data_IF_174785999435
#
_entry.id   IF_174785999435
#
_cell.length_a   1.000
_cell.length_b   1.000
_cell.length_c   1.000
_cell.angle_alpha   90.00
_cell.angle_beta   90.00
_cell.angle_gamma   90.00
#
_symmetry.space_group_name_H-M   'P 1'
#
loop_
_entity.id
_entity.type
_entity.pdbx_description
1 polymer ?
#
# COMPACT_ATOMS: atom_id res chain seq x y z
N UNK A 1 -2.31 9.32 -12.92
CA UNK A 1 -1.55 10.15 -11.57
C UNK A 1 -0.51 9.89 -10.72
N UNK A 2 -1.08 9.07 -9.66
CA UNK A 2 -0.55 8.04 -8.83
C UNK A 2 0.78 7.74 -8.61
N UNK A 3 1.08 7.63 -10.28
CA UNK A 3 2.48 7.14 -10.28
C UNK A 3 3.63 8.02 -10.22
N UNK A 4 3.21 9.07 -10.72
CA UNK A 4 4.15 10.23 -10.46
C UNK A 4 4.83 10.21 -9.32
N UNK A 5 3.59 9.85 -8.04
CA UNK A 5 4.59 10.64 -6.68
C UNK A 5 5.41 9.14 -6.47
N UNK A 6 5.00 8.01 -7.26
CA UNK A 6 6.40 6.72 -6.79
C UNK A 6 7.35 7.06 -7.69
N UNK A 7 7.96 7.95 -8.62
CA UNK A 7 8.80 7.86 -9.70
C UNK A 7 9.72 9.06 -9.06
N UNK A 8 9.37 9.95 -7.43
CA UNK A 8 10.12 10.43 -7.46
C UNK A 8 11.37 9.48 -6.33
N UNK A 9 12.46 9.87 -6.46
CA UNK A 9 13.79 9.08 -5.53
C UNK A 9 13.40 8.81 -4.07
N UNK A 10 13.18 7.44 -3.85
CA UNK A 10 12.73 7.03 -2.32
C UNK A 10 12.96 7.88 -1.53
N UNK A 11 14.33 8.31 -1.29
CA UNK A 11 14.83 9.29 -0.54
C UNK A 11 13.96 10.72 -0.35
N UNK A 12 13.70 11.30 -1.17
CA UNK A 12 12.54 12.69 -1.12
C UNK A 12 11.77 11.97 -0.36
N UNK A 13 10.50 11.07 -0.61
CA UNK A 13 9.53 10.94 0.09
C UNK A 13 9.77 10.31 1.66
N UNK A 14 10.90 9.96 1.62
CA UNK A 14 11.70 9.49 3.54
C UNK A 14 11.92 10.77 4.01
N UNK A 15 12.74 11.69 3.18
CA UNK A 15 13.00 13.00 3.93
C UNK A 15 11.87 13.75 4.45
N UNK A 16 10.97 13.85 3.68
CA UNK A 16 9.82 14.40 3.30
C UNK A 16 8.47 14.28 4.50
N UNK A 17 8.93 13.16 4.80
CA UNK A 17 8.09 12.12 6.37
C UNK A 17 9.13 12.46 7.22
N UNK A 18 9.95 12.90 7.32
CA UNK A 18 10.57 13.24 8.34
C UNK A 18 10.49 14.70 8.38
N UNK A 19 10.68 15.34 7.59
CA UNK A 19 10.42 17.12 8.00
C UNK A 19 8.93 17.30 8.78
N UNK A 20 7.82 16.64 8.15
CA UNK A 20 6.61 16.49 8.49
C UNK A 20 6.81 15.89 9.55
N UNK A 21 6.75 14.94 10.27
CA UNK A 21 6.74 14.01 11.53
C UNK A 21 7.51 13.84 12.35
N UNK A 22 9.04 14.50 11.94
CA UNK A 22 9.93 14.47 13.15
C UNK A 22 9.80 15.04 13.88
N UNK A 23 10.99 15.24 15.24
CA UNK A 23 10.61 15.49 16.41
C UNK A 23 10.49 17.47 16.22
N UNK A 24 11.23 17.85 15.12
CA UNK A 24 10.74 19.30 14.86
C UNK A 24 9.57 19.93 13.24
N UNK A 25 8.93 18.42 13.32
CA UNK A 25 8.46 18.69 11.71
C UNK A 25 6.94 19.17 12.07
N UNK A 26 6.66 20.11 11.23
CA UNK A 26 5.34 21.26 11.29
C UNK A 26 4.11 19.91 11.54
N UNK A 27 3.70 19.05 11.36
CA UNK A 27 2.99 18.78 11.72
C UNK A 27 3.35 17.87 13.19
N UNK A 28 3.74 17.39 14.08
CA UNK A 28 4.72 16.92 15.26
C UNK A 28 4.35 18.13 16.04
N UNK A 29 4.60 19.39 15.68
CA UNK A 29 4.47 20.79 16.29
C UNK A 29 3.20 21.01 16.37
N UNK A 30 2.58 20.73 15.12
CA UNK A 30 1.08 21.40 15.32
C UNK A 30 0.38 20.31 16.46
N UNK A 31 0.30 18.64 16.19
CA UNK A 31 0.16 18.05 17.11
C UNK A 31 0.16 18.54 18.73
N UNK A 32 1.25 18.83 18.99
CA UNK A 32 2.08 18.76 20.29
C UNK A 32 1.34 20.29 20.93
N UNK A 33 1.18 21.17 20.12
CA UNK A 33 0.89 22.43 20.58
C UNK A 33 -0.18 23.32 20.80
N UNK A 34 -1.55 22.17 19.54
CA UNK A 34 -2.67 22.71 19.18
C UNK A 34 -3.61 21.91 19.90
N UNK A 35 -2.68 20.25 20.06
CA UNK A 35 -3.98 19.48 20.51
C UNK A 35 -3.05 18.84 21.58
N UNK A 36 -2.09 19.18 22.61
CA UNK A 36 -1.55 18.94 23.48
C UNK A 36 -0.79 16.97 23.70
N UNK A 37 -1.61 16.89 22.68
CA UNK A 37 -0.09 15.33 21.93
C UNK A 37 0.83 15.39 22.29
N UNK A 38 1.68 13.93 23.14
CA UNK A 38 2.61 13.67 23.02
C UNK A 38 3.36 13.32 21.57
N UNK A 39 4.93 14.05 21.51
CA UNK A 39 5.33 14.00 20.42
C UNK A 39 5.19 12.89 19.85
N UNK A 40 5.19 12.46 18.53
CA UNK A 40 5.17 11.76 17.51
C UNK A 40 6.56 11.25 17.02
N UNK A 41 7.10 10.07 17.41
CA UNK A 41 8.37 9.48 17.03
C UNK A 41 8.62 8.86 15.82
N UNK A 42 8.86 9.48 14.28
CA UNK A 42 8.59 8.71 12.95
C UNK A 42 10.20 8.08 13.40
N UNK A 43 11.01 8.26 13.79
CA UNK A 43 12.31 7.49 14.01
C UNK A 43 12.26 6.09 14.44
N UNK A 44 12.66 5.12 13.65
CA UNK A 44 12.58 3.49 14.67
C UNK A 44 11.49 2.82 13.64
N UNK A 45 11.17 1.64 13.70
CA UNK A 45 10.50 0.80 13.08
C UNK A 45 8.87 0.90 12.71
N UNK A 46 8.38 1.97 13.46
CA UNK A 46 6.92 2.40 13.23
C UNK A 46 7.37 3.75 12.26
N UNK A 47 7.80 4.04 11.59
CA UNK A 47 7.77 4.99 10.90
C UNK A 47 8.68 4.46 9.24
N UNK A 48 9.64 3.75 9.67
CA UNK A 48 10.18 2.96 8.22
C UNK A 48 9.30 2.10 7.44
N UNK A 49 7.65 1.00 8.26
CA UNK A 49 7.40 0.15 8.11
C UNK A 49 6.16 1.33 7.54
N UNK A 50 5.44 2.42 8.10
CA UNK A 50 4.78 4.06 7.78
C UNK A 50 4.97 3.92 6.16
N UNK A 51 6.19 4.90 6.18
CA UNK A 51 6.67 5.21 4.86
C UNK A 51 7.46 4.14 3.70
N UNK A 52 7.54 3.05 4.03
CA UNK A 52 7.36 1.76 3.18
C UNK A 52 6.54 1.44 2.96
N UNK A 53 5.29 0.94 3.38
CA UNK A 53 3.94 0.92 3.21
C UNK A 53 3.37 2.05 2.39
N UNK A 54 3.62 3.31 2.63
CA UNK A 54 3.12 4.24 1.56
C UNK A 54 3.57 4.23 0.61
N UNK A 55 4.85 4.20 0.14
CA UNK A 55 5.86 4.07 -0.71
C UNK A 55 5.22 2.80 -1.71
N UNK A 56 5.34 1.51 -0.87
CA UNK A 56 4.73 0.56 -1.78
C UNK A 56 3.44 0.78 -2.70
N UNK A 57 2.89 1.08 -1.50
CA UNK A 57 0.92 0.94 -2.26
C UNK A 57 0.69 1.10 -3.05
N UNK A 58 1.26 2.17 -4.45
CA UNK A 58 1.01 2.53 -5.46
C UNK A 58 1.24 1.48 -6.36
N UNK A 59 2.72 0.92 -6.35
CA UNK A 59 3.00 -0.11 -7.11
C UNK A 59 2.60 -1.35 -6.55
N UNK A 60 1.82 -2.01 -5.20
CA UNK A 60 0.94 -3.09 -5.07
C UNK A 60 -0.18 -2.83 -5.97
N UNK A 61 -1.07 -1.56 -5.83
CA UNK A 61 -2.12 -0.87 -6.45
C UNK A 61 -2.20 -1.49 -7.76
N UNK A 62 -0.85 -1.13 -8.63
CA UNK A 62 -0.84 -1.26 -10.11
C UNK A 62 -0.67 -2.95 -10.31
N UNK A 63 0.36 -3.67 -9.27
CA UNK A 63 -0.51 -4.89 -9.68
C UNK A 63 -1.93 -5.61 -9.27
N UNK A 64 -1.98 -5.05 -8.45
CA UNK A 64 -3.59 -5.60 -8.45
C UNK A 64 -4.96 -5.26 -9.57
N UNK A 65 -4.66 -4.06 -9.70
CA UNK A 65 -5.36 -3.40 -10.65
C UNK A 65 -4.98 -4.17 -12.57
N UNK A 66 -3.74 -4.61 -12.44
CA UNK A 66 -3.17 -4.95 -13.48
C UNK A 66 -3.86 -6.87 -13.87
N UNK A 67 -3.60 -7.30 -12.98
CA UNK A 67 -4.03 -8.65 -12.73
C UNK A 67 -5.60 -8.67 -12.62
N UNK A 68 -6.73 -7.81 -12.33
CA UNK A 68 -8.12 -7.79 -12.16
C UNK A 68 -8.65 -7.36 -13.26
N UNK A 69 -7.83 -6.63 -14.51
CA UNK A 69 -7.84 -6.44 -15.60
C UNK A 69 -7.59 -7.33 -16.70
N UNK A 70 -6.84 -8.52 -15.94
CA UNK A 70 -6.45 -9.91 -16.89
C UNK A 70 -7.09 -10.78 -16.50
N UNK A 71 -7.92 -10.85 -15.22
CA UNK A 71 -8.72 -11.63 -14.52
C UNK A 71 -10.18 -12.27 -15.79
N UNK A 72 -10.28 -13.07 -16.30
CA UNK A 72 -11.56 -13.47 -17.04
C UNK A 72 -12.82 -13.73 -16.52
N UNK A 73 -13.72 -13.10 -17.13
CA UNK A 73 -15.27 -12.77 -16.82
C UNK A 73 -15.76 -14.59 -16.50
N UNK A 74 -15.14 -15.18 -17.47
CA UNK A 74 -15.64 -16.31 -16.83
C UNK A 74 -15.25 -17.30 -16.00
N UNK A 75 -14.28 -16.77 -15.05
CA UNK A 75 -13.82 -17.33 -13.95
C UNK A 75 -14.53 -16.66 -13.13
N UNK A 76 -15.25 -15.58 -13.09
CA UNK A 76 -16.39 -14.75 -12.46
C UNK A 76 -17.68 -15.19 -12.61
N UNK A 77 -18.21 -15.55 -13.53
CA UNK A 77 -19.15 -16.07 -13.02
C UNK A 77 -19.29 -17.58 -13.35
N UNK A 78 -18.10 -18.46 -13.45
CA UNK A 78 -18.29 -19.46 -12.81
C UNK A 78 -18.44 -19.68 -11.31
N UNK A 79 -17.63 -18.67 -10.57
CA UNK A 79 -17.81 -18.59 -9.02
C UNK A 79 -19.02 -18.50 -8.86
N UNK A 80 -19.84 -17.43 -9.22
CA UNK A 80 -20.58 -16.65 -9.49
C UNK A 80 -22.46 -18.52 -9.55
N UNK A 81 -21.75 -18.93 -10.13
CA UNK A 81 -22.41 -20.38 -10.80
C UNK A 81 -22.57 -21.38 -9.73
N UNK A 82 -21.04 -21.16 -8.34
CA UNK A 82 -20.91 -21.80 -7.28
C UNK A 82 -21.50 -21.24 -6.66
N UNK A 83 -22.35 -20.21 -6.17
CA UNK A 83 -22.59 -20.02 -5.05
C UNK A 83 -21.86 -18.11 -4.51
N UNK A 84 -20.21 -18.26 -4.76
CA UNK A 84 -19.89 -17.13 -4.77
C UNK A 84 -19.81 -16.15 -5.04
N UNK A 85 -20.82 -15.21 -4.07
CA UNK A 85 -21.15 -13.57 -4.05
C UNK A 85 -20.60 -12.83 -3.48
N UNK A 86 -20.27 -11.80 -4.24
CA UNK A 86 -20.20 -10.63 -3.17
C UNK A 86 -18.52 -10.57 -2.39
N UNK A 87 -18.50 -10.51 -1.20
CA UNK A 87 -16.84 -10.21 -0.25
C UNK A 87 -16.54 -12.05 -0.64
N UNK A 88 -17.08 -12.97 -0.96
CA UNK A 88 -16.63 -14.19 -0.59
C UNK A 88 -16.10 -14.82 -1.74
N UNK A 89 -16.76 -14.04 -3.00
CA UNK A 89 -16.01 -13.87 -4.08
C UNK A 89 -14.20 -13.32 -4.15
N UNK A 90 -14.07 -12.64 -3.92
CA UNK A 90 -13.07 -11.46 -3.85
C UNK A 90 -12.16 -12.29 -2.59
N UNK A 91 -12.42 -13.12 -1.62
CA UNK A 91 -11.43 -13.83 -0.94
C UNK A 91 -11.11 -14.80 -1.32
N UNK A 92 -12.01 -15.78 -1.70
CA UNK A 92 -12.11 -17.46 -2.19
C UNK A 92 -11.79 -17.47 -3.77
N UNK A 93 -11.53 -16.47 -4.88
CA UNK A 93 -11.00 -16.47 -6.01
C UNK A 93 -10.28 -15.72 -6.30
N UNK A 94 -10.64 -14.14 -6.10
CA UNK A 94 -9.45 -13.35 -6.38
C UNK A 94 -8.38 -13.03 -5.84
N UNK A 95 -8.21 -13.28 -4.28
CA UNK A 95 -7.69 -13.09 -3.40
C UNK A 95 -6.37 -14.22 -3.42
N UNK A 96 -6.72 -15.17 -3.87
CA UNK A 96 -5.51 -16.32 -3.90
C UNK A 96 -5.22 -16.29 -5.65
N UNK A 97 -5.77 -15.93 -6.27
CA UNK A 97 -5.36 -15.63 -7.59
C UNK A 97 -3.83 -14.24 -7.56
N UNK A 98 -3.84 -13.34 -6.96
CA UNK A 98 -3.44 -12.50 -6.41
C UNK A 98 -1.75 -12.46 -5.94
N UNK A 99 -2.22 -13.45 -4.79
CA UNK A 99 -1.07 -14.00 -3.52
C UNK A 99 -0.07 -14.40 -4.76
N UNK A 100 0.00 -15.18 -5.50
CA UNK A 100 0.64 -15.96 -6.53
C UNK A 100 1.75 -14.92 -7.29
N UNK A 101 0.81 -13.89 -7.59
CA UNK A 101 1.46 -12.31 -8.71
C UNK A 101 2.41 -11.69 -7.15
N UNK A 102 1.61 -11.27 -6.20
CA UNK A 102 2.52 -10.49 -4.92
C UNK A 102 3.47 -11.25 -4.68
N UNK A 103 3.91 -12.74 -4.64
CA UNK A 103 5.15 -13.71 -4.48
C UNK A 103 5.79 -13.97 -5.33
N UNK A 104 5.35 -13.56 -6.32
CA UNK A 104 6.01 -13.26 -7.65
C UNK A 104 7.28 -12.41 -7.85
N UNK A 105 6.55 -10.85 -7.14
CA UNK A 105 7.24 -9.95 -7.64
C UNK A 105 8.62 -9.99 -6.74
N UNK A 106 8.34 -10.20 -5.80
CA UNK A 106 9.79 -10.02 -4.44
C UNK A 106 11.08 -11.25 -5.17
N UNK A 107 10.58 -12.13 -5.84
CA UNK A 107 11.03 -13.46 -6.22
C UNK A 107 11.78 -13.05 -7.70
N UNK A 108 11.27 -12.21 -8.01
CA UNK A 108 11.92 -11.96 -9.18
C UNK A 108 13.30 -10.36 -9.18
N UNK A 109 12.85 -10.28 -7.99
CA UNK A 109 14.15 -9.38 -7.43
C UNK A 109 15.31 -9.62 -6.65
N UNK A 110 15.60 -11.28 -6.30
CA UNK A 110 16.56 -11.35 -5.87
C UNK A 110 17.45 -12.44 -7.01
#
# INVERSE_FOLDING_TARGET
MIIIASMSAPFVGAYSWVLLLGRNGVITKFLTNALHLPAIDIYGFKGIVLVFTLQLFPLVFLYVAGTMNSIDNSLLEAAESMGSFGFKRIVTVVLPLLVPTLLAAPCLYL
#
